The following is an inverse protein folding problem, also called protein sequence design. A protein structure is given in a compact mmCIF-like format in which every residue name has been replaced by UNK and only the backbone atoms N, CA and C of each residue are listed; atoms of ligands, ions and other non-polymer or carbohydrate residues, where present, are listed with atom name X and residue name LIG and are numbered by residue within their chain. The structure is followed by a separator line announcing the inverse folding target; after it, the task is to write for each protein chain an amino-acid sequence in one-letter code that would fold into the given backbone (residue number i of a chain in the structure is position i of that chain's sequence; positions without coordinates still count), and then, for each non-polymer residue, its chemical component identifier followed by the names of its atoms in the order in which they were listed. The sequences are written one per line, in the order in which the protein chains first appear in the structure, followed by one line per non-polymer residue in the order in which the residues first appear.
data_IF_720079221289
#
_entry.id   IF_720079221289
#
_cell.length_a   1.000
_cell.length_b   1.000
_cell.length_c   1.000
_cell.angle_alpha   90.00
_cell.angle_beta   90.00
_cell.angle_gamma   90.00
#
_symmetry.space_group_name_H-M   'P 1'
#
loop_
_entity.id
_entity.type
_entity.pdbx_description
1 polymer ?
#
# COMPACT_ATOMS: atom_id res chain seq x y z
N UNK A 1 2.98 13.55 -9.54
CA UNK A 1 2.45 13.10 -10.64
C UNK A 1 1.05 12.38 -9.35
N UNK A 2 -0.03 12.45 -10.44
CA UNK A 2 -1.27 12.36 -8.95
C UNK A 2 -1.75 11.34 -8.55
N UNK A 3 -0.86 10.38 -8.78
CA UNK A 3 -1.12 9.02 -7.69
C UNK A 3 -0.53 8.96 -7.12
N UNK A 4 0.23 10.05 -6.34
CA UNK A 4 0.90 10.07 -4.99
C UNK A 4 -0.24 10.69 -4.43
N UNK A 5 -1.67 11.22 -4.84
CA UNK A 5 -2.57 11.66 -3.48
C UNK A 5 -3.05 10.57 -3.12
N UNK A 6 -3.27 9.40 -3.14
CA UNK A 6 -3.21 8.24 -2.96
C UNK A 6 -3.10 7.65 -2.46
N UNK A 7 -1.66 7.98 -1.66
CA UNK A 7 -1.11 7.56 -0.94
C UNK A 7 -1.40 8.12 0.58
N UNK A 8 -1.43 9.63 0.73
CA UNK A 8 -2.00 10.14 1.66
C UNK A 8 -3.48 9.40 2.23
N UNK A 9 -4.73 9.21 1.44
CA UNK A 9 -5.60 8.77 1.74
C UNK A 9 -5.22 7.63 2.02
N UNK A 10 -4.37 6.38 1.71
CA UNK A 10 -4.16 4.82 2.59
C UNK A 10 -3.82 5.47 3.58
N UNK A 11 -2.48 6.36 4.08
CA UNK A 11 -1.87 6.33 5.41
C UNK A 11 -2.89 7.12 6.25
N UNK A 12 -4.13 7.29 6.05
CA UNK A 12 -5.17 7.92 6.68
C UNK A 12 -6.27 7.08 7.48
N UNK A 13 -6.22 5.98 6.30
CA UNK A 13 -6.77 4.98 6.57
C UNK A 13 -6.60 3.52 7.33
N UNK A 14 -4.92 3.49 7.28
CA UNK A 14 -4.73 3.02 8.03
C UNK A 14 -4.37 3.65 9.48
N UNK A 15 -3.97 4.79 9.94
CA UNK A 15 -4.38 5.40 11.10
C UNK A 15 -5.43 5.02 11.74
N UNK A 16 -6.92 5.25 10.98
CA UNK A 16 -7.41 4.81 11.42
C UNK A 16 -7.94 3.51 11.77
N UNK A 17 -7.40 2.40 11.51
CA UNK A 17 -7.20 1.07 11.78
C UNK A 17 -6.89 1.12 12.93
N UNK A 18 -5.58 1.99 13.40
CA UNK A 18 -4.50 2.23 14.50
C UNK A 18 -5.06 2.61 15.49
N UNK A 19 -5.96 3.67 15.37
CA UNK A 19 -6.72 4.18 16.51
C UNK A 19 -7.97 3.20 17.27
N UNK A 20 -8.59 2.23 16.46
CA UNK A 20 -9.25 1.48 16.96
C UNK A 20 -8.92 0.72 17.70
N UNK A 21 -7.83 0.23 17.38
CA UNK A 21 -6.96 -0.58 17.80
C UNK A 21 -6.68 -0.52 19.66
N UNK A 22 -6.21 0.86 19.26
CA UNK A 22 -5.87 1.82 20.64
C UNK A 22 -6.88 1.85 21.35
N UNK A 23 -8.08 2.12 20.91
CA UNK A 23 -9.41 2.00 21.01
C UNK A 23 -10.01 0.33 22.04
N UNK A 24 -9.18 -0.56 21.60
CA UNK A 24 -9.47 -1.78 22.00
C UNK A 24 -11.11 -2.49 21.07
N UNK A 25 -11.21 -1.77 20.12
CA UNK A 25 -12.30 -1.95 19.27
C UNK A 25 -12.24 -2.71 17.66
N UNK A 26 -11.49 -3.93 18.76
CA UNK A 26 -11.01 -4.92 17.37
C UNK A 26 -11.76 -5.16 16.00
N UNK A 27 -12.86 -5.35 16.16
CA UNK A 27 -13.85 -5.75 15.51
C UNK A 27 -14.00 -4.51 14.39
N UNK A 28 -14.14 -3.48 14.59
CA UNK A 28 -14.10 -2.14 13.94
C UNK A 28 -13.02 -1.96 13.47
N UNK A 29 -11.47 -2.36 14.17
CA UNK A 29 -9.94 -2.30 13.48
C UNK A 29 -10.16 -3.17 12.47
N UNK A 30 -10.25 -4.31 12.51
CA UNK A 30 -10.36 -5.57 11.15
C UNK A 30 -11.09 -4.31 10.31
N UNK A 31 -12.12 -4.18 10.26
CA UNK A 31 -13.17 -3.48 9.33
C UNK A 31 -12.34 -2.44 8.87
N UNK A 32 -11.85 -1.66 9.08
CA UNK A 32 -11.21 -0.75 8.89
C UNK A 32 -9.49 -1.09 8.05
N UNK A 33 -8.96 -1.96 8.67
CA UNK A 33 -7.92 -3.08 8.24
C UNK A 33 -8.51 -3.24 6.67
N UNK A 34 -9.31 -3.93 6.83
CA UNK A 34 -10.08 -4.58 5.03
C UNK A 34 -10.44 -3.72 4.35
N UNK A 35 -11.15 -2.27 4.61
CA UNK A 35 -11.04 -1.03 3.92
C UNK A 35 -9.68 -0.74 3.48
N UNK A 36 -8.73 -0.56 3.81
CA UNK A 36 -7.48 0.13 3.63
C UNK A 36 -6.72 -1.15 2.63
N UNK A 37 -6.93 -1.96 3.54
CA UNK A 37 -6.41 -3.60 1.89
C UNK A 37 -7.61 -3.33 0.58
N UNK A 38 -8.55 -2.59 0.62
CA UNK A 38 -9.08 -2.91 -0.84
C UNK A 38 -8.70 -1.65 -1.39
N UNK A 39 -8.56 -0.79 -0.29
CA UNK A 39 -7.87 1.00 -1.12
C UNK A 39 -6.52 0.21 -2.01
N UNK A 40 -5.60 0.12 -1.29
CA UNK A 40 -3.79 -0.55 -1.21
C UNK A 40 -3.97 -1.44 -2.52
N UNK A 41 -4.87 -2.49 -2.28
CA UNK A 41 -5.01 -3.57 -3.84
C UNK A 41 -4.80 -2.93 -5.41
N UNK A 42 -6.64 -2.58 -4.71
CA UNK A 42 -6.35 -1.59 -5.93
C UNK A 42 -5.52 -0.59 -7.00
N UNK A 43 -4.54 -0.06 -5.75
CA UNK A 43 -3.66 0.69 -6.02
C UNK A 43 -2.32 0.07 -6.82
N UNK A 44 -1.88 -1.10 -6.01
CA UNK A 44 -1.02 -1.95 -6.34
C UNK A 44 -1.62 -2.36 -8.04
N UNK A 45 -3.03 -2.93 -8.12
CA UNK A 45 -2.96 -3.49 -9.70
C UNK A 45 -3.08 -2.03 -10.30
N UNK A 46 -3.44 -1.02 -10.34
CA UNK A 46 -3.10 0.05 -11.07
C UNK A 46 -1.86 0.30 -11.08
N UNK A 47 -0.86 -0.13 -10.48
CA UNK A 47 0.57 -0.05 -10.57
C UNK A 47 1.45 -1.07 -11.37
N UNK A 48 0.78 -2.29 -11.03
CA UNK A 48 1.14 -3.75 -11.85
C UNK A 48 1.12 -3.11 -13.22
N UNK A 49 -0.51 -2.85 -13.52
CA UNK A 49 -1.02 -2.97 -14.92
C UNK A 49 -0.29 -1.82 -15.89
N UNK A 50 -0.57 -1.07 -15.31
CA UNK A 50 -0.10 0.22 -16.29
C UNK A 50 1.08 0.93 -15.97
N UNK A 51 1.44 1.29 -14.75
CA UNK A 51 2.66 2.12 -14.45
C UNK A 51 3.93 0.91 -14.32
N UNK A 52 4.05 0.26 -13.70
CA UNK A 52 5.19 -0.66 -13.76
C UNK A 52 5.79 -1.46 -15.15
N UNK A 53 4.68 -1.62 -15.80
CA UNK A 53 5.04 -1.69 -17.08
C UNK A 53 6.19 -1.11 -18.03
N UNK A 54 5.80 0.39 -17.86
CA UNK A 54 6.04 1.54 -18.83
C UNK A 54 7.32 2.12 -18.50
N UNK A 55 7.52 1.61 -16.70
CA UNK A 55 8.82 2.22 -16.06
C UNK A 55 9.86 0.42 -16.70
N UNK A 56 9.64 -0.37 -16.60
CA UNK A 56 9.95 -1.48 -17.00
C UNK A 56 10.87 -1.02 -18.57
N UNK A 57 10.08 -0.17 -19.63
CA UNK A 57 10.53 -0.70 -20.88
C UNK A 57 10.98 0.81 -21.30
N UNK A 58 11.02 2.23 -20.29
CA UNK A 58 11.69 3.14 -20.19
C UNK A 58 12.94 3.72 -19.39
N UNK A 59 12.48 2.74 -18.03
CA UNK A 59 13.83 3.15 -17.27
C UNK A 59 14.76 1.97 -17.20
N UNK A 60 13.96 1.04 -16.95
CA UNK A 60 14.55 0.00 -16.39
C UNK A 60 15.51 -0.08 -15.49
N UNK A 61 16.21 -1.24 -14.94
CA UNK A 61 16.67 -1.73 -14.12
C UNK A 61 17.55 -0.26 -13.38
N UNK A 62 17.81 0.67 -12.68
CA UNK A 62 18.75 1.68 -11.68
C UNK A 62 18.69 1.37 -10.53
N UNK A 63 19.93 1.80 -9.56
CA UNK A 63 20.01 2.02 -8.60
C UNK A 63 19.00 2.06 -8.03
N UNK A 64 19.04 0.97 -6.99
CA UNK A 64 17.83 1.34 -5.77
C UNK A 64 16.23 1.49 -6.38
N UNK A 65 16.39 1.18 -7.80
CA UNK A 65 15.30 1.29 -8.45
C UNK A 65 14.69 0.42 -9.57
N UNK A 66 14.83 -0.76 -9.77
CA UNK A 66 14.79 -1.81 -9.95
C UNK A 66 13.51 -2.41 -9.90
N UNK A 67 12.53 -2.29 -11.51
CA UNK A 67 11.26 -3.24 -11.51
C UNK A 67 10.63 -4.26 -10.10
N UNK A 68 11.91 -4.99 -10.51
CA UNK A 68 11.82 -6.39 -9.26
C UNK A 68 11.13 -6.03 -7.43
N UNK A 69 12.28 -4.47 -7.62
CA UNK A 69 11.72 -4.34 -6.02
C UNK A 69 9.85 -3.69 -5.89
N UNK A 70 9.61 -3.29 -6.54
CA UNK A 70 8.09 -2.64 -6.46
C UNK A 70 7.29 -4.08 -6.41
N UNK A 71 7.57 -4.72 -7.05
CA UNK A 71 6.56 -6.43 -7.14
C UNK A 71 6.85 -7.01 -5.80
N UNK A 72 8.44 -7.11 -5.40
CA UNK A 72 8.69 -7.82 -4.26
C UNK A 72 7.84 -7.16 -3.34
N UNK A 73 8.06 -5.49 -2.53
CA UNK A 73 7.50 -4.91 -2.03
C UNK A 73 6.14 -5.00 -2.05
N UNK A 74 5.27 -4.53 -2.90
CA UNK A 74 3.69 -5.21 -2.34
C UNK A 74 3.57 -6.89 -2.56
N UNK A 75 4.25 -7.47 -2.60
CA UNK A 75 3.78 -9.19 -2.12
C UNK A 75 4.45 -9.15 -0.63
N UNK A 76 5.30 -8.57 0.08
CA UNK A 76 5.78 -8.45 1.41
C UNK A 76 4.41 -7.71 2.38
N UNK A 77 4.29 -6.78 1.67
CA UNK A 77 3.56 -6.00 1.80
C UNK A 77 2.20 -6.43 2.48
N UNK A 78 1.60 -7.47 1.15
CA UNK A 78 0.27 -8.20 1.01
C UNK A 78 1.04 -9.58 2.09
N UNK A 79 1.10 -10.04 2.13
CA UNK A 79 1.67 -11.06 3.51
C UNK A 79 1.66 -10.31 5.00
N UNK A 80 2.40 -9.27 5.06
CA UNK A 80 2.19 -9.01 6.27
C UNK A 80 1.29 -8.49 7.08
N UNK A 81 0.03 -7.70 5.78
CA UNK A 81 -0.85 -7.80 6.18
C UNK A 81 -2.07 -8.78 6.37
N UNK A 82 -1.75 -9.79 5.44
CA UNK A 82 -2.60 -11.14 5.91
C UNK A 82 -2.33 -11.97 7.54
N UNK A 83 -1.25 -11.48 7.92
CA UNK A 83 -0.51 -11.85 9.26
C UNK A 83 -1.38 -10.94 10.21
N UNK A 84 -1.37 -9.67 10.15
CA UNK A 84 -2.02 -8.58 10.49
C UNK A 84 -3.09 -8.99 11.10
N UNK A 85 -4.26 -9.40 9.96
CA UNK A 85 -5.96 -9.39 9.64
C UNK A 85 -6.24 -11.03 10.58
N UNK A 86 -5.47 -12.11 10.28
CA UNK A 86 -5.50 -13.23 11.36
C UNK A 86 -5.50 -12.94 12.47
N UNK A 87 -4.23 -12.36 12.95
CA UNK A 87 -4.21 -11.68 14.69
C UNK A 87 -5.66 -11.14 14.90
N UNK A 88 -5.87 -9.98 14.44
CA UNK A 88 -7.23 -9.02 14.72
C UNK A 88 -8.21 -9.91 14.74
N UNK A 89 -8.78 -10.89 13.94
CA UNK A 89 -10.00 -11.83 13.87
C UNK A 89 -9.87 -12.60 15.34
N UNK A 90 -8.37 -12.93 15.51
CA UNK A 90 -8.22 -13.85 17.04
C UNK A 90 -8.79 -12.65 18.03
N UNK A 91 -7.96 -11.63 18.27
CA UNK A 91 -8.78 -10.20 19.25
C UNK A 91 -9.77 -9.84 19.55
N UNK A 92 -10.16 -10.02 17.95
CA UNK A 92 -11.88 -9.65 17.89
C UNK A 92 -12.91 -10.67 18.57
N UNK A 93 -12.23 -11.67 18.60
CA UNK A 93 -13.15 -13.01 18.95
C UNK A 93 -12.98 -13.57 20.48
N UNK A 94 -11.88 -12.84 20.73
CA UNK A 94 -11.19 -13.08 22.25
C UNK A 94 -11.94 -11.75 23.41
N UNK A 95 -13.01 -12.47 24.33
CA UNK A 95 -13.70 -11.21 25.11
C UNK A 95 -12.60 -10.97 26.26
N UNK A 96 -11.59 -11.50 26.76
CA UNK A 96 -10.51 -11.32 27.29
C UNK A 96 -9.21 -9.82 26.56
N UNK A 97 -9.71 -9.78 25.47
CA UNK A 97 -8.31 -9.09 24.54
C UNK A 97 -8.44 -7.88 25.61
N UNK A 98 -7.63 -7.24 25.61
CA UNK A 98 -7.55 -5.55 25.84
C UNK A 98 -6.51 -4.85 25.91
N UNK A 99 -5.79 -3.68 26.88
CA UNK A 99 -4.79 -3.22 26.34
C UNK A 99 -3.48 -3.69 26.56
N UNK A 100 -3.22 -4.69 26.72
CA UNK A 100 -2.34 -5.53 26.52
C UNK A 100 -1.99 -6.48 25.08
N UNK A 101 -2.69 -6.79 24.65
CA UNK A 101 -3.21 -7.61 23.37
C UNK A 101 -3.25 -6.40 22.05
N UNK A 102 -3.72 -5.10 22.86
CA UNK A 102 -3.93 -3.78 21.44
C UNK A 102 -2.01 -3.13 21.62
N UNK A 103 -1.23 -3.42 22.82
CA UNK A 103 -0.07 -2.86 23.07
C UNK A 103 0.62 -3.70 21.67
N UNK A 104 0.54 -4.97 21.92
CA UNK A 104 1.21 -6.32 21.46
C UNK A 104 1.32 -6.25 19.90
N UNK A 105 -0.35 -6.01 19.45
CA UNK A 105 -0.53 -5.78 18.08
C UNK A 105 0.27 -5.03 17.73
N UNK A 106 -0.05 -3.58 18.37
CA UNK A 106 0.65 -2.09 17.60
C UNK A 106 1.94 -3.05 17.19
N UNK A 107 2.97 -3.09 18.38
CA UNK A 107 4.27 -3.18 18.23
C UNK A 107 4.42 -4.46 17.44
N UNK A 108 3.61 -5.13 16.90
CA UNK A 108 4.35 -6.59 15.77
C UNK A 108 3.47 -5.54 14.43
N UNK A 109 2.62 -4.37 14.62
CA UNK A 109 2.35 -4.21 13.22
C UNK A 109 2.94 -3.05 12.66
N UNK A 110 4.29 -3.06 13.34
CA UNK A 110 5.21 -1.85 13.17
C UNK A 110 6.18 -2.16 12.04
N UNK A 111 6.20 -3.36 11.69
CA UNK A 111 6.65 -3.76 10.26
C UNK A 111 6.04 -3.75 8.77
N UNK A 112 4.77 -4.13 9.43
CA UNK A 112 3.92 -3.88 8.06
C UNK A 112 3.54 -1.82 7.87
N UNK A 113 3.81 -1.49 8.91
CA UNK A 113 3.95 0.11 8.56
C UNK A 113 5.24 1.00 8.23
N UNK A 114 6.23 -0.25 8.56
CA UNK A 114 7.74 0.50 7.73
C UNK A 114 7.85 -0.20 6.69
N UNK A 115 7.33 -1.41 6.40
CA UNK A 115 7.19 -1.87 4.82
C UNK A 115 6.57 -1.02 3.84
N UNK A 116 5.17 -0.07 4.36
CA UNK A 116 4.37 0.79 3.59
C UNK A 116 4.97 2.31 3.43
N UNK A 117 6.06 2.55 4.46
CA UNK A 117 7.14 3.79 4.80
C UNK A 117 7.71 3.55 3.86
N UNK A 118 8.71 2.69 3.59
CA UNK A 118 9.64 2.51 2.53
C UNK A 118 9.15 2.68 1.30
N UNK A 119 8.55 1.99 1.15
CA UNK A 119 7.41 1.28 -0.21
C UNK A 119 6.96 2.89 -0.75
N UNK A 120 6.53 3.67 -0.15
CA UNK A 120 6.02 5.03 -0.72
C UNK A 120 6.97 6.01 -0.88
N UNK A 121 8.52 5.75 -0.13
CA UNK A 121 9.57 6.92 -0.47
C UNK A 121 9.91 6.08 -1.68
N UNK A 122 9.94 4.59 -1.93
CA UNK A 122 10.80 4.57 -2.81
C UNK A 122 9.95 5.10 -4.28
N UNK A 123 8.72 5.09 -4.30
CA UNK A 123 7.65 5.29 -5.41
C UNK A 123 7.68 6.90 -5.70
N UNK A 124 7.93 7.57 -4.54
CA UNK A 124 8.20 9.42 -4.64
C UNK A 124 9.25 9.71 -5.04
N UNK A 125 10.50 9.20 -5.02
CA UNK A 125 11.88 9.20 -5.16
C UNK A 125 12.08 8.62 -6.25
N UNK A 126 12.09 7.42 -6.69
CA UNK A 126 12.39 6.88 -7.55
C UNK A 126 11.43 6.56 -9.09
N UNK A 127 10.69 5.76 -8.52
CA UNK A 127 9.35 5.24 -9.95
C UNK A 127 8.86 6.75 -10.34
N UNK A 128 8.66 7.53 -9.72
CA UNK A 128 7.66 8.80 -10.34
C UNK A 128 8.15 9.62 -11.01
N UNK A 129 9.53 10.31 -10.36
CA UNK A 129 10.40 10.57 -10.93
C UNK A 129 11.14 10.26 -11.95
N UNK A 130 11.54 9.01 -12.02
CA UNK A 130 12.27 8.91 -13.29
C UNK A 130 10.92 8.29 -14.33
N UNK A 131 9.83 8.16 -14.20
CA UNK A 131 9.01 8.58 -15.25
C UNK A 131 8.91 9.72 -15.65
N UNK A 132 8.58 10.97 -14.78
CA UNK A 132 8.47 12.14 -15.02
C UNK A 132 9.84 12.36 -16.32
N UNK A 133 11.15 12.14 -16.10
CA UNK A 133 12.38 12.21 -16.94
C UNK A 133 11.91 11.66 -17.90
N UNK A 134 11.23 10.67 -18.50
CA UNK A 134 11.50 9.90 -19.84
C UNK A 134 10.07 9.86 -20.45
N UNK A 135 9.20 10.60 -19.86
CA UNK A 135 7.73 10.70 -20.32
C UNK A 135 7.69 12.21 -20.71
N UNK A 136 7.29 11.95 -22.85
CA UNK A 136 6.74 13.77 -22.51
C UNK A 136 5.48 13.98 -22.11
N UNK A 137 5.04 15.14 -21.61
CA UNK A 137 3.74 15.52 -21.23
C UNK A 137 2.67 14.74 -21.49
N UNK A 138 2.66 14.54 -22.93
CA UNK A 138 1.18 13.94 -23.80
C UNK A 138 1.36 12.46 -23.03
N UNK A 139 2.14 11.81 -23.09
CA UNK A 139 2.70 10.34 -22.88
C UNK A 139 2.41 10.42 -21.41
N UNK A 140 2.75 11.05 -20.49
CA UNK A 140 2.23 10.53 -19.10
C UNK A 140 0.80 10.90 -18.88
N UNK A 141 0.16 12.52 -19.84
CA UNK A 141 -1.13 12.35 -19.91
C UNK A 141 -1.90 10.74 -20.01
N UNK A 142 -1.60 10.62 -21.48
CA UNK A 142 -2.30 9.01 -21.58
C UNK A 142 -1.85 7.78 -20.65
N UNK A 143 -0.72 7.91 -19.90
CA UNK A 143 -0.92 6.88 -18.54
C UNK A 143 -1.87 7.07 -17.71
N UNK A 144 -2.00 8.44 -17.72
CA UNK A 144 -2.67 8.61 -16.00
C UNK A 144 -4.45 8.20 -16.76
N UNK A 145 -4.49 8.46 -17.69
CA UNK A 145 -6.36 8.24 -18.28
C UNK A 145 -6.42 6.77 -18.23
N UNK A 146 -5.06 5.91 -18.61
CA UNK A 146 -5.01 4.23 -18.72
C UNK A 146 -5.73 3.88 -17.34
N UNK A 147 -5.11 4.70 -16.34
CA UNK A 147 -5.31 4.20 -14.86
C UNK A 147 -6.48 4.12 -14.55
N UNK A 148 -7.40 5.33 -15.10
CA UNK A 148 -8.81 5.75 -14.46
C UNK A 148 -9.58 4.51 -15.30
N UNK A 149 -9.09 4.20 -16.42
CA UNK A 149 -10.06 2.72 -17.39
C UNK A 149 -10.62 1.91 -16.16
N UNK A 150 -11.74 1.26 -16.85
CA UNK A 150 -12.24 0.05 -16.03
C UNK A 150 -11.12 -1.20 -16.85
N UNK A 151 -11.26 -2.28 -16.30
CA UNK A 151 -10.66 -3.97 -17.45
C UNK A 151 -11.23 -4.01 -18.24
N UNK A 152 -11.03 -3.94 -19.64
CA UNK A 152 -11.28 -4.31 -20.52
C UNK A 152 -11.50 -5.74 -20.47
N UNK A 153 -12.95 -5.99 -20.82
CA UNK A 153 -13.72 -7.66 -20.47
C UNK A 153 -13.25 -8.77 -21.45
#
# INVERSE_FOLDING_TARGET
MEMMEVHADLFERFAVHRDHVVGLEFSRALDALQDFERGLRGHMEIEERHILPVYERRVGAVTGGDPQFFYLEHRNILRNLETAKEELRRLAADPSAGRRQAHEFIAAESMLLHLLQHHDLRERNVLYPKLDEVLSPDERRALLDSCGRPPES
#
